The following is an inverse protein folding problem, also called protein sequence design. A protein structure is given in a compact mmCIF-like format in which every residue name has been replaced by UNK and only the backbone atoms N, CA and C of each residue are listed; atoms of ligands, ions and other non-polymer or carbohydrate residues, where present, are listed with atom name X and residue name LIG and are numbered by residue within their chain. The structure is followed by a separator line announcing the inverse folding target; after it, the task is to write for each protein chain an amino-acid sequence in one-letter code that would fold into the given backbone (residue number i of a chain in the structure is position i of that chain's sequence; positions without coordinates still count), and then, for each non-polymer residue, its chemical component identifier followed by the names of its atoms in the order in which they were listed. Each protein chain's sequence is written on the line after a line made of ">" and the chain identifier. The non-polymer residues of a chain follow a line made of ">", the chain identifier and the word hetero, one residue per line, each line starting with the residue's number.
data_IF_366763790017
#
_entry.id   IF_366763790017
#
_cell.length_a   1.000
_cell.length_b   1.000
_cell.length_c   1.000
_cell.angle_alpha   90.00
_cell.angle_beta   90.00
_cell.angle_gamma   90.00
#
_symmetry.space_group_name_H-M   'P 1'
#
loop_
_entity.id
_entity.type
_entity.pdbx_description
1 polymer ?
#
# COMPACT_ATOMS: atom_id res chain seq x y z
N UNK A 1 8.97 18.70 -14.76
CA UNK A 1 10.18 17.44 -15.09
C UNK A 1 10.49 16.60 -13.57
N UNK A 2 10.22 15.25 -13.33
CA UNK A 2 10.57 14.97 -12.12
C UNK A 2 12.19 14.71 -11.88
N UNK A 3 12.59 14.91 -10.57
CA UNK A 3 14.27 14.67 -10.32
C UNK A 3 14.52 14.46 -9.31
N UNK A 4 15.92 13.61 -9.27
CA UNK A 4 16.47 13.13 -7.90
C UNK A 4 16.46 13.50 -6.76
N UNK A 5 16.23 15.08 -6.54
CA UNK A 5 15.80 15.30 -5.31
C UNK A 5 14.32 15.71 -4.81
N UNK A 6 13.75 15.35 -6.04
CA UNK A 6 12.18 15.00 -5.68
C UNK A 6 11.70 13.80 -5.27
N UNK A 7 12.84 12.64 -5.68
CA UNK A 7 12.80 11.33 -5.47
C UNK A 7 12.90 11.32 -3.95
N UNK A 8 14.28 11.87 -3.62
CA UNK A 8 15.06 11.78 -2.36
C UNK A 8 13.83 12.64 -1.35
N UNK A 9 13.41 13.63 -1.48
CA UNK A 9 12.19 14.17 -0.65
C UNK A 9 11.08 13.50 -0.53
N UNK A 10 10.99 12.90 -1.41
CA UNK A 10 9.61 11.72 -1.43
C UNK A 10 9.67 10.43 -0.48
N UNK A 11 11.32 9.80 -0.72
CA UNK A 11 11.60 8.72 0.18
C UNK A 11 11.68 9.07 1.96
N UNK A 12 11.73 10.41 1.77
CA UNK A 12 12.13 11.25 3.13
C UNK A 12 10.69 11.69 3.93
N UNK A 13 9.78 12.30 3.13
CA UNK A 13 8.19 12.13 3.91
C UNK A 13 7.85 10.59 3.72
N UNK A 14 8.04 9.72 3.47
CA UNK A 14 7.41 8.26 3.70
C UNK A 14 8.26 7.73 4.99
N UNK A 15 9.44 8.31 4.87
CA UNK A 15 9.81 7.91 6.39
C UNK A 15 9.86 8.39 7.43
N UNK A 16 9.55 9.55 7.33
CA UNK A 16 9.65 10.74 8.91
C UNK A 16 8.39 11.27 8.08
N UNK A 17 7.37 11.79 7.37
CA UNK A 17 6.06 12.86 7.63
C UNK A 17 5.11 12.37 7.55
N UNK A 18 4.96 10.76 6.74
CA UNK A 18 3.46 10.37 6.68
C UNK A 18 3.54 9.37 8.06
N UNK A 19 2.08 9.76 8.99
CA UNK A 19 2.02 8.45 10.24
C UNK A 19 1.70 7.71 9.67
N UNK A 20 1.15 7.25 8.18
CA UNK A 20 0.93 5.88 7.69
C UNK A 20 0.89 6.40 6.18
N UNK A 21 1.17 5.11 5.80
CA UNK A 21 0.80 4.81 4.25
C UNK A 21 1.01 2.85 3.88
N UNK A 22 0.60 2.68 2.82
CA UNK A 22 0.01 0.96 2.72
C UNK A 22 0.02 0.68 1.24
N UNK A 23 0.30 -0.11 0.57
CA UNK A 23 0.48 -0.99 -0.58
C UNK A 23 -0.40 -1.67 -0.91
N UNK A 24 -1.16 -1.40 -2.26
CA UNK A 24 -2.69 -1.95 -2.49
C UNK A 24 -2.12 -3.05 -2.45
N UNK A 25 -1.04 -3.68 -3.22
CA UNK A 25 -0.62 -5.49 -3.67
C UNK A 25 -1.23 -6.29 -1.70
N UNK A 26 -1.02 -5.22 -1.28
CA UNK A 26 -1.00 -5.98 0.54
C UNK A 26 -1.76 -5.34 1.14
N UNK A 27 -3.14 -5.09 0.50
CA UNK A 27 -4.08 -4.20 1.21
C UNK A 27 -4.95 -4.06 2.47
N UNK A 28 -4.75 -5.33 2.85
CA UNK A 28 -5.32 -6.32 4.07
C UNK A 28 -4.54 -6.07 5.05
N UNK A 29 -3.15 -5.94 4.63
CA UNK A 29 -2.09 -5.66 5.58
C UNK A 29 -1.67 -4.34 5.86
N UNK A 30 -1.81 -3.47 4.80
CA UNK A 30 -1.87 -2.13 5.40
C UNK A 30 -3.31 -1.28 5.59
N UNK A 31 -4.27 -2.13 6.12
CA UNK A 31 -5.65 -1.57 6.55
C UNK A 31 -5.01 -2.19 8.44
N UNK A 32 -4.78 -3.21 8.34
CA UNK A 32 -3.80 -3.79 10.01
C UNK A 32 -3.08 -2.53 10.33
N UNK A 33 -1.97 -2.28 9.48
CA UNK A 33 -0.93 -1.56 10.03
C UNK A 33 -2.00 -0.24 10.20
N UNK A 34 -2.46 0.52 9.59
CA UNK A 34 -3.42 1.89 9.81
C UNK A 34 -3.63 1.99 10.95
N UNK A 35 -4.72 1.00 11.33
CA UNK A 35 -5.42 0.37 12.63
C UNK A 35 -4.25 -0.11 13.97
N UNK A 36 -3.14 -0.27 13.74
CA UNK A 36 -2.05 -0.43 14.83
C UNK A 36 -1.31 1.26 14.72
N UNK A 37 -0.68 2.21 13.87
CA UNK A 37 -0.91 3.22 14.04
C UNK A 37 -1.91 4.44 14.39
N UNK A 38 -2.83 4.13 14.46
CA UNK A 38 -3.71 5.59 14.62
C UNK A 38 -4.76 4.65 15.55
N UNK A 39 -5.21 3.86 15.79
CA UNK A 39 -5.77 2.62 16.42
C UNK A 39 -7.49 3.72 15.90
N UNK A 40 -8.10 2.87 16.39
CA UNK A 40 -9.57 2.11 15.64
C UNK A 40 -9.94 0.76 15.89
N UNK A 41 -11.30 0.51 15.24
CA UNK A 41 -11.90 -0.52 15.16
C UNK A 41 -11.78 -1.07 13.59
N UNK A 42 -11.48 -2.04 12.78
CA UNK A 42 -11.29 -2.54 11.33
C UNK A 42 -12.33 -3.13 11.22
N UNK A 43 -12.95 -1.90 10.06
CA UNK A 43 -14.30 -2.17 9.31
C UNK A 43 -14.37 -2.84 8.14
N UNK A 44 -15.55 -3.65 7.83
CA UNK A 44 -15.72 -4.02 7.09
C UNK A 44 -15.54 -3.51 5.90
N UNK A 45 -16.14 -2.22 5.53
CA UNK A 45 -16.56 -1.31 4.26
C UNK A 45 -14.46 -0.95 3.81
N UNK A 46 -13.54 -1.25 4.51
CA UNK A 46 -12.22 -0.97 4.76
C UNK A 46 -11.56 -2.31 3.68
N UNK A 47 -12.14 -3.29 3.81
CA UNK A 47 -11.63 -4.74 3.19
C UNK A 47 -12.58 -4.82 1.93
N UNK A 48 -13.55 -3.88 1.13
CA UNK A 48 -14.18 -3.92 0.07
C UNK A 48 -13.63 -3.33 -0.99
N UNK A 49 -13.36 -4.20 -2.32
CA UNK A 49 -12.63 -3.64 -3.11
C UNK A 49 -13.95 -2.52 -3.71
N UNK A 50 -13.59 -1.09 -4.25
CA UNK A 50 -14.78 -0.23 -4.33
C UNK A 50 -14.12 -0.15 -5.46
N UNK A 51 -13.36 -0.49 -6.09
CA UNK A 51 -13.27 -0.45 -7.53
C UNK A 51 -14.19 -0.61 -8.62
N UNK A 52 -14.99 0.76 -9.01
CA UNK A 52 -15.86 0.70 -9.82
C UNK A 52 -15.48 0.72 -11.21
N UNK A 53 -15.00 -0.55 -11.94
CA UNK A 53 -14.91 -0.86 -13.36
C UNK A 53 -16.18 -0.70 -14.06
N UNK A 54 -16.51 0.38 -14.36
CA UNK A 54 -18.04 1.03 -15.09
C UNK A 54 -18.10 0.64 -16.73
N UNK A 55 -16.42 0.64 -16.82
CA UNK A 55 -16.33 0.27 -17.82
C UNK A 55 -16.05 -1.41 -18.23
N UNK A 56 -16.08 -1.92 -19.69
CA UNK A 56 -15.70 -3.39 -19.49
C UNK A 56 -13.75 -2.91 -19.13
N UNK A 57 -13.33 -4.34 -18.33
CA UNK A 57 -11.89 -4.36 -19.05
C UNK A 57 -11.41 -4.08 -20.43
N UNK A 58 -10.96 -2.79 -20.37
CA UNK A 58 -10.30 -2.70 -21.45
C UNK A 58 -8.89 -3.32 -20.45
N UNK A 59 -8.38 -4.21 -21.90
CA UNK A 59 -7.00 -4.94 -21.08
C UNK A 59 -5.70 -3.61 -21.47
N UNK A 60 -5.42 -3.39 -19.91
CA UNK A 60 -4.68 -2.41 -20.04
C UNK A 60 -3.12 -3.32 -20.71
N UNK A 61 -3.15 -3.31 -22.10
CA UNK A 61 -1.95 -3.45 -22.60
C UNK A 61 -0.78 -2.29 -22.09
N UNK A 62 0.26 -2.24 -21.02
CA UNK A 62 1.28 -1.57 -21.03
C UNK A 62 2.25 -1.24 -21.88
N UNK A 63 2.43 -2.92 -23.09
CA UNK A 63 3.43 -2.56 -23.78
C UNK A 63 2.80 -2.16 -25.13
N UNK A 64 1.55 -1.99 -25.29
CA UNK A 64 1.09 -1.26 -26.42
C UNK A 64 1.16 0.53 -26.05
N UNK A 65 0.62 0.94 -24.91
CA UNK A 65 0.92 2.39 -24.66
C UNK A 65 2.16 2.82 -24.02
N UNK A 66 2.89 1.76 -23.55
CA UNK A 66 4.21 2.63 -22.44
C UNK A 66 5.52 1.88 -23.75
N UNK A 67 5.29 1.34 -23.98
CA UNK A 67 6.16 0.12 -25.16
C UNK A 67 7.56 0.07 -23.85
N UNK A 68 8.45 0.12 -23.83
CA UNK A 68 9.31 0.00 -23.25
C UNK A 68 10.11 1.04 -22.28
N UNK A 69 9.06 2.04 -22.13
CA UNK A 69 8.99 3.29 -21.20
C UNK A 69 9.02 2.86 -19.73
N UNK A 70 9.59 3.10 -18.84
CA UNK A 70 9.19 3.12 -18.03
C UNK A 70 9.72 4.42 -16.69
N UNK A 71 9.00 4.54 -15.72
CA UNK A 71 8.98 6.10 -14.99
C UNK A 71 10.35 5.37 -14.05
N UNK A 72 11.73 5.99 -14.32
CA UNK A 72 12.69 5.82 -13.09
C UNK A 72 12.62 6.52 -11.82
N UNK A 73 11.61 7.47 -11.42
CA UNK A 73 11.40 7.48 -10.30
C UNK A 73 10.71 7.14 -9.67
N UNK A 74 9.48 6.86 -9.96
CA UNK A 74 8.25 6.22 -9.32
C UNK A 74 8.40 4.70 -9.54
N UNK A 75 9.06 3.70 -9.86
CA UNK A 75 9.80 2.75 -9.40
C UNK A 75 10.78 2.61 -8.70
N UNK A 76 11.54 3.12 -8.60
CA UNK A 76 12.39 3.56 -7.17
C UNK A 76 11.83 3.95 -5.80
N UNK A 77 11.00 4.78 -6.21
CA UNK A 77 10.19 5.44 -4.81
C UNK A 77 8.98 4.21 -4.21
N UNK A 78 8.36 3.49 -5.05
CA UNK A 78 7.61 2.07 -4.98
C UNK A 78 8.81 1.12 -4.34
N UNK A 79 9.99 0.66 -5.22
CA UNK A 79 10.85 -0.27 -4.34
C UNK A 79 11.11 0.34 -2.85
N UNK A 80 11.41 1.28 -2.91
CA UNK A 80 11.62 2.03 -1.42
C UNK A 80 10.92 2.37 -0.28
N UNK A 81 9.79 2.31 -0.78
CA UNK A 81 8.20 1.87 0.17
C UNK A 81 8.33 1.09 0.28
N UNK A 82 7.96 0.21 -0.71
CA UNK A 82 7.58 -1.63 -0.23
C UNK A 82 8.68 -2.20 1.06
N UNK A 83 9.57 -1.77 0.54
CA UNK A 83 10.45 -2.46 2.33
C UNK A 83 10.63 -1.33 2.93
N UNK A 84 10.24 -0.25 3.18
CA UNK A 84 9.99 0.62 4.35
C UNK A 84 8.68 -0.25 5.01
N UNK A 85 7.40 -0.43 4.20
CA UNK A 85 6.45 -0.91 4.62
C UNK A 85 6.83 -2.28 5.29
N UNK A 86 7.84 -3.02 5.24
CA UNK A 86 8.08 -4.12 6.13
C UNK A 86 9.07 -3.77 7.43
N UNK A 87 9.68 -2.73 7.30
CA UNK A 87 9.97 -1.75 8.41
C UNK A 87 8.79 -1.95 9.15
N UNK A 88 8.14 -1.17 9.07
CA UNK A 88 6.88 -0.36 9.60
C UNK A 88 5.93 -1.89 10.25
N UNK A 89 5.91 -2.89 9.21
CA UNK A 89 5.06 -3.65 9.90
C UNK A 89 6.08 -4.79 11.17
N UNK A 90 7.00 -4.51 11.02
CA UNK A 90 7.82 -5.37 11.81
C UNK A 90 8.17 -3.94 13.27
N UNK A 91 7.94 -3.20 12.95
CA UNK A 91 8.03 -2.12 14.21
C UNK A 91 7.04 -2.45 15.29
N UNK A 92 5.86 -2.49 14.52
CA UNK A 92 4.09 -3.25 14.97
C UNK A 92 4.27 -4.37 15.56
N UNK A 93 4.73 -5.06 15.22
CA UNK A 93 5.35 -6.88 15.34
C UNK A 93 3.98 -7.07 14.86
N UNK A 94 3.59 -6.56 13.44
CA UNK A 94 2.48 -7.37 12.58
C UNK A 94 3.30 -8.64 11.86
N UNK A 95 2.15 -9.45 11.88
CA UNK A 95 2.07 -10.41 10.46
C UNK A 95 0.89 -10.80 10.51
N UNK A 96 0.57 -11.76 9.63
CA UNK A 96 -0.87 -12.33 9.58
C UNK A 96 -1.68 -12.62 10.78
N UNK A 97 -1.04 -13.08 11.14
CA UNK A 97 -1.44 -13.90 12.81
C UNK A 97 -1.60 -12.69 13.66
N UNK A 98 -1.24 -11.92 13.54
CA UNK A 98 -1.06 -10.67 14.54
C UNK A 98 -2.30 -9.93 14.07
N UNK A 99 -2.47 -9.77 12.77
CA UNK A 99 -3.71 -8.93 12.12
C UNK A 99 -4.60 -9.89 12.64
N UNK A 100 -5.02 -11.24 12.34
CA UNK A 100 -6.48 -11.90 12.93
C UNK A 100 -7.51 -11.02 13.89
N UNK A 101 -6.87 -10.33 14.82
CA UNK A 101 -8.26 -9.52 15.66
C UNK A 101 -8.85 -8.43 14.25
N UNK A 102 -7.77 -8.05 13.93
CA UNK A 102 -8.30 -6.66 12.95
C UNK A 102 -9.46 -7.35 11.98
N UNK A 103 -9.00 -8.40 11.33
CA UNK A 103 -9.91 -9.42 10.13
C UNK A 103 -10.64 -9.81 10.76
N UNK A 104 -11.00 -10.37 11.82
CA UNK A 104 -12.69 -10.87 13.04
C UNK A 104 -13.26 -9.59 12.66
N UNK A 105 -12.33 -8.50 13.66
CA UNK A 105 -13.59 -7.22 13.58
C UNK A 105 -14.19 -6.94 12.50
N UNK A 106 -13.46 -6.98 11.24
CA UNK A 106 -13.90 -6.42 9.71
C UNK A 106 -14.93 -7.61 8.88
N UNK A 107 -14.84 -8.54 9.89
CA UNK A 107 -16.26 -9.99 9.52
C UNK A 107 -14.99 -10.81 8.03
N UNK A 108 -13.90 -10.72 7.61
CA UNK A 108 -13.46 -11.31 6.66
C UNK A 108 -12.44 -12.36 6.72
N UNK A 109 -12.16 -13.18 6.40
CA UNK A 109 -11.16 -14.49 6.54
C UNK A 109 -10.24 -14.03 5.68
N UNK A 110 -8.90 -13.93 6.35
CA UNK A 110 -7.91 -14.05 5.51
C UNK A 110 -6.73 -14.68 5.78
N UNK A 111 -6.35 -15.68 5.19
CA UNK A 111 -5.28 -16.48 5.20
C UNK A 111 -3.86 -16.28 6.11
#
# INVERSE_FOLDING_TARGET
>A
EVTQQELDEAKRRLREGFAFFGIVEQWEMSMCLFHATVGGHCHPGEFVDTRHWILPKVEYDEELLLGSWKDPYDGALYEYAQGLFQERLAEHNLSVEACQPCFQQAGIQYP
#
